data_IF_115498918205
#
_entry.id   IF_115498918205
#
_cell.length_a   1.000
_cell.length_b   1.000
_cell.length_c   1.000
_cell.angle_alpha   90.00
_cell.angle_beta   90.00
_cell.angle_gamma   90.00
#
_symmetry.space_group_name_H-M   'P 1'
#
loop_
_entity.id
_entity.type
_entity.pdbx_description
1 polymer ?
#
# COMPACT_ATOMS: atom_id res chain seq x y z
N UNK A 1 -7.02 -2.48 -13.03
CA UNK A 1 -7.43 -2.18 -11.69
C UNK A 1 -6.22 -1.76 -10.58
N UNK A 2 -6.44 -0.79 -10.09
CA UNK A 2 -5.69 -0.23 -9.04
C UNK A 2 -4.85 -0.55 -8.46
N UNK A 3 -5.80 -1.66 -7.54
CA UNK A 3 -5.57 -2.91 -6.42
C UNK A 3 -4.24 -3.33 -6.46
N UNK A 4 -3.74 -3.74 -7.25
CA UNK A 4 -2.33 -4.75 -7.28
C UNK A 4 -1.08 -3.36 -7.26
N UNK A 5 -0.94 -2.46 -7.82
CA UNK A 5 -0.27 -1.38 -7.42
C UNK A 5 0.17 -0.98 -5.94
N UNK A 6 -1.52 -1.01 -5.35
CA UNK A 6 -1.38 -0.76 -3.88
C UNK A 6 -1.20 -1.97 -2.68
N UNK A 7 -1.18 -2.90 -3.96
CA UNK A 7 -0.71 -4.10 -2.75
C UNK A 7 0.69 -4.10 -2.59
N UNK A 8 1.65 -3.90 -3.78
CA UNK A 8 3.05 -3.92 -3.86
C UNK A 8 3.34 -2.69 -3.30
N UNK A 9 2.67 -1.51 -2.49
CA UNK A 9 3.05 -0.57 -1.96
C UNK A 9 3.45 0.90 -3.06
N UNK A 10 3.40 0.71 -3.81
CA UNK A 10 3.49 1.59 -5.24
C UNK A 10 2.04 2.43 -5.44
N UNK A 11 1.92 3.64 -5.60
CA UNK A 11 1.23 4.21 -6.42
C UNK A 11 0.30 3.84 -7.76
N UNK A 12 -0.38 3.87 -8.20
CA UNK A 12 -0.72 3.47 -9.69
C UNK A 12 -0.16 4.32 -10.80
N UNK A 13 0.04 4.39 -11.89
CA UNK A 13 0.51 4.79 -12.86
C UNK A 13 -0.13 6.25 -13.34
N UNK A 14 -2.05 5.61 -13.02
CA UNK A 14 -2.76 6.28 -14.44
C UNK A 14 -2.80 7.42 -13.78
N UNK A 15 -3.14 8.09 -12.34
CA UNK A 15 -2.97 8.69 -11.97
C UNK A 15 -1.79 9.34 -10.73
N UNK A 16 -1.69 10.71 -10.40
CA UNK A 16 -0.49 11.14 -9.59
C UNK A 16 -1.29 11.38 -8.03
N UNK A 17 -0.41 10.75 -6.99
CA UNK A 17 -0.80 10.48 -5.37
C UNK A 17 -1.44 12.16 -5.43
N UNK A 18 -2.33 12.17 -4.58
CA UNK A 18 -2.87 13.35 -3.95
C UNK A 18 -2.33 13.34 -2.59
N UNK A 19 -1.51 12.86 -2.15
CA UNK A 19 -1.05 12.80 -0.56
C UNK A 19 -0.48 11.70 -0.44
N UNK A 20 1.09 10.99 0.32
CA UNK A 20 1.39 9.89 0.74
C UNK A 20 2.11 10.98 1.80
N UNK A 21 2.55 9.68 2.65
CA UNK A 21 4.07 10.08 4.12
C UNK A 21 4.58 8.93 3.56
N UNK A 22 5.80 8.60 4.36
CA UNK A 22 6.75 7.86 4.33
C UNK A 22 7.15 7.98 5.55
N UNK A 23 7.29 6.44 5.93
CA UNK A 23 8.16 6.38 7.38
C UNK A 23 9.55 6.30 7.21
N UNK A 24 10.55 5.84 8.50
CA UNK A 24 11.25 6.83 8.73
C UNK A 24 12.69 6.18 8.18
N UNK A 25 12.07 5.26 7.36
CA UNK A 25 12.99 4.24 6.65
C UNK A 25 12.61 4.44 4.74
N UNK A 26 11.60 5.38 4.09
CA UNK A 26 11.32 5.59 3.07
C UNK A 26 10.05 4.90 2.92
N UNK A 27 9.49 4.11 3.40
CA UNK A 27 8.38 3.00 2.98
C UNK A 27 7.09 3.52 2.77
N UNK A 28 6.58 3.66 2.22
CA UNK A 28 4.95 4.22 2.48
C UNK A 28 4.40 3.64 3.82
N UNK A 29 3.75 4.77 4.40
CA UNK A 29 3.09 4.48 5.54
C UNK A 29 1.48 5.20 5.26
N UNK A 30 1.40 5.40 4.26
CA UNK A 30 -0.06 5.83 4.09
C UNK A 30 -0.05 6.78 2.44
N UNK A 31 -1.12 6.57 1.78
CA UNK A 31 -1.20 7.27 0.57
C UNK A 31 -2.70 7.68 -0.17
N UNK A 32 -3.05 8.63 -0.41
CA UNK A 32 -4.29 9.05 -1.01
C UNK A 32 -3.98 9.19 -2.44
N UNK A 33 -4.90 7.94 -3.05
CA UNK A 33 -5.21 8.14 -4.31
C UNK A 33 -6.40 7.88 -4.74
N UNK A 34 -6.60 8.87 -6.21
CA UNK A 34 -7.94 8.48 -6.83
C UNK A 34 -9.37 8.86 -5.33
N UNK A 35 -9.92 7.67 -5.15
CA UNK A 35 -11.22 7.95 -4.00
C UNK A 35 -10.28 7.09 -2.81
N UNK A 36 -9.39 6.53 -2.92
CA UNK A 36 -8.88 5.66 -1.61
C UNK A 36 -8.00 6.28 -0.82
N UNK A 37 -8.12 5.67 0.65
CA UNK A 37 -6.95 6.23 1.42
C UNK A 37 -6.86 4.84 1.62
N UNK A 38 -5.35 4.93 1.65
CA UNK A 38 -4.86 3.56 2.13
C UNK A 38 -3.58 3.54 2.90
N UNK A 39 -3.56 2.77 4.07
CA UNK A 39 -2.54 2.78 5.11
C UNK A 39 -1.82 1.31 5.24
N UNK A 40 -0.58 1.54 5.02
CA UNK A 40 0.28 0.68 5.82
C UNK A 40 1.06 -0.03 6.73
N UNK A 41 0.04 -0.53 7.19
CA UNK A 41 0.13 -1.23 8.70
C UNK A 41 1.11 -2.02 9.27
N UNK A 42 1.46 -3.14 8.71
CA UNK A 42 3.03 -3.30 8.88
C UNK A 42 4.17 -3.85 7.35
N UNK A 43 5.07 -4.04 7.88
CA UNK A 43 5.84 -4.62 6.49
C UNK A 43 6.41 -5.78 7.01
N UNK A 44 6.89 -6.27 5.94
CA UNK A 44 8.28 -7.56 6.41
C UNK A 44 9.14 -7.67 6.06
N UNK A 45 10.35 -8.03 6.38
CA UNK A 45 11.72 -8.08 5.17
C UNK A 45 11.43 -9.27 4.32
N UNK A 46 11.90 -9.41 3.34
CA UNK A 46 11.94 -10.59 2.62
C UNK A 46 13.59 -10.47 1.67
N UNK A 47 14.51 -11.33 1.72
CA UNK A 47 15.86 -10.98 1.04
C UNK A 47 16.15 -9.46 1.53
N UNK A 48 16.48 -8.29 0.17
CA UNK A 48 16.43 -7.29 0.45
C UNK A 48 15.56 -6.05 0.51
N UNK A 49 14.27 -6.47 0.60
CA UNK A 49 13.30 -5.74 0.27
C UNK A 49 12.02 -5.66 1.23
N UNK A 50 11.92 -5.00 1.63
CA UNK A 50 10.38 -4.85 2.66
C UNK A 50 9.28 -4.66 1.83
N UNK A 51 8.04 -5.13 2.04
CA UNK A 51 7.09 -6.04 1.52
C UNK A 51 5.95 -5.47 1.92
N UNK A 52 4.87 -4.95 2.09
CA UNK A 52 3.53 -5.12 2.64
C UNK A 52 2.62 -6.10 3.34
N UNK A 53 3.09 -6.32 4.82
CA UNK A 53 2.20 -7.61 5.11
C UNK A 53 0.67 -7.21 5.58
N UNK A 54 0.19 -6.29 5.90
CA UNK A 54 -0.81 -5.36 6.63
C UNK A 54 -1.46 -3.84 5.70
N UNK A 55 -2.09 -4.18 4.98
CA UNK A 55 -2.98 -2.40 4.33
C UNK A 55 -3.95 -2.49 4.52
N UNK A 56 -4.67 -1.38 4.57
CA UNK A 56 -6.03 -1.23 4.92
C UNK A 56 -6.02 -0.04 3.83
N UNK A 57 -7.84 -0.93 2.90
CA UNK A 57 -7.96 0.48 1.92
C UNK A 57 -8.92 1.25 2.34
N UNK A 58 -9.50 1.95 2.00
CA UNK A 58 -11.07 3.00 2.57
C UNK A 58 -11.31 3.50 0.72
N UNK A 59 -12.25 3.36 0.33
CA UNK A 59 -12.50 3.64 -0.77
C UNK A 59 -14.18 4.55 -0.43
N UNK A 60 -15.04 5.33 -1.18
CA UNK A 60 -16.26 5.74 -0.60
C UNK A 60 -17.19 4.44 -0.37
N UNK A 61 -17.20 3.17 -1.19
CA UNK A 61 -18.16 2.71 -0.46
C UNK A 61 -17.91 1.39 0.19
N UNK A 62 -16.75 1.54 0.42
CA UNK A 62 -15.56 0.11 0.84
C UNK A 62 -14.71 -0.27 1.44
N UNK A 63 -14.58 -0.58 2.53
CA UNK A 63 -13.17 -0.83 3.01
C UNK A 63 -12.75 -2.43 3.13
N UNK A 64 -11.44 -2.11 2.82
CA UNK A 64 -10.76 -3.52 2.22
C UNK A 64 -9.32 -3.27 3.43
N UNK A 65 -9.45 -5.12 4.26
CA UNK A 65 -8.18 -4.99 4.77
C UNK A 65 -7.79 -6.57 3.85
N UNK A 66 -5.82 -6.29 4.07
CA UNK A 66 -5.45 -7.19 3.30
C UNK A 66 -4.37 -7.42 4.60
N UNK A 67 -4.45 -9.39 4.31
CA UNK A 67 -2.91 -9.06 5.15
C UNK A 67 -2.28 -10.62 4.42
N UNK A 68 -1.20 -10.26 3.72
CA UNK A 68 -0.33 -10.96 3.15
C UNK A 68 0.13 -12.12 4.13
N UNK A 69 -0.18 -13.11 3.54
CA UNK A 69 0.39 -14.48 4.57
C UNK A 69 1.73 -14.56 3.68
N UNK A 70 1.92 -14.98 3.16
CA UNK A 70 3.19 -14.90 2.18
C UNK A 70 3.85 -14.39 0.99
N UNK A 71 5.39 -13.71 0.85
CA UNK A 71 5.01 -13.16 -0.48
C UNK A 71 6.23 -14.37 -1.46
N UNK A 72 5.81 -14.58 -2.65
CA UNK A 72 6.97 -15.53 -3.24
C UNK A 72 7.71 -14.40 -4.25
N UNK A 73 8.80 -14.54 -4.53
CA UNK A 73 9.95 -14.06 -6.26
C UNK A 73 10.02 -14.55 -7.06
#
# INVERSE_FOLDING_TARGET
>A
TNLHFWIRGIPTPKSSPQWYSLDKIGRLQSLRQDTWEITYGRYIKMQNIYLPKKIFLNGNDFRVKIIVDQWHT
#
